data_IF_115694300442
#
_entry.id   IF_115694300442
#
_cell.length_a   1.000
_cell.length_b   1.000
_cell.length_c   1.000
_cell.angle_alpha   90.00
_cell.angle_beta   90.00
_cell.angle_gamma   90.00
#
_symmetry.space_group_name_H-M   'P 1'
#
loop_
_entity.id
_entity.type
_entity.pdbx_description
1 polymer ?
#
# COMPACT_ATOMS: atom_id res chain seq x y z
N UNK A 1 -26.03 15.10 22.17
CA UNK A 1 -26.05 14.21 22.04
C UNK A 1 -25.51 13.54 20.54
N UNK A 2 -24.31 12.73 20.58
CA UNK A 2 -23.77 12.59 19.94
C UNK A 2 -24.71 11.14 19.09
N UNK A 3 -25.02 11.63 18.03
CA UNK A 3 -25.58 10.47 17.03
C UNK A 3 -24.51 9.50 16.78
N UNK A 4 -24.52 8.53 16.77
CA UNK A 4 -24.09 7.69 16.91
C UNK A 4 -23.97 7.22 15.30
N UNK A 5 -22.71 7.78 14.39
CA UNK A 5 -22.63 7.79 12.62
C UNK A 5 -23.16 6.03 12.89
N UNK A 6 -24.19 5.47 11.60
CA UNK A 6 -24.30 4.62 11.67
C UNK A 6 -23.79 3.96 10.07
N UNK A 7 -22.21 2.92 10.36
CA UNK A 7 -21.47 3.06 9.21
C UNK A 7 -22.73 1.22 8.09
N UNK A 8 -22.80 1.23 7.04
CA UNK A 8 -23.35 0.47 6.20
C UNK A 8 -22.35 -0.70 5.95
N UNK A 9 -21.04 0.05 5.49
CA UNK A 9 -19.80 -1.06 5.89
C UNK A 9 -18.39 -0.23 6.08
N UNK A 10 -17.33 -0.81 6.64
CA UNK A 10 -15.96 -0.25 7.30
C UNK A 10 -15.34 -1.05 5.99
N UNK A 11 -14.62 0.19 5.16
CA UNK A 11 -13.52 -0.53 4.61
C UNK A 11 -12.25 -0.50 4.94
N UNK A 12 -11.13 -1.48 4.63
CA UNK A 12 -10.05 -1.55 5.43
C UNK A 12 -8.90 -1.84 4.03
N UNK A 13 -7.83 -0.78 4.13
CA UNK A 13 -6.93 -0.82 3.69
C UNK A 13 -6.07 -2.37 3.95
N UNK A 14 -5.10 -2.86 3.21
CA UNK A 14 -3.94 -4.27 3.79
C UNK A 14 -2.73 -4.10 4.45
N UNK A 15 -2.24 -3.35 3.13
CA UNK A 15 -0.48 -2.96 3.35
C UNK A 15 -0.48 -2.32 4.70
N UNK A 16 0.74 -2.34 5.48
CA UNK A 16 1.09 -1.38 6.81
C UNK A 16 -0.56 -0.96 7.58
N UNK A 17 -1.65 -1.82 7.29
CA UNK A 17 -2.99 -1.19 8.15
C UNK A 17 -2.91 -3.01 8.52
N UNK A 18 -3.09 -4.08 8.01
CA UNK A 18 -3.58 -5.37 8.37
C UNK A 18 -2.18 -6.18 8.66
N UNK A 19 -1.55 -6.13 8.12
CA UNK A 19 0.06 -6.61 7.85
C UNK A 19 1.25 -5.73 7.16
N UNK A 20 2.36 -6.27 7.88
CA UNK A 20 3.56 -5.69 7.47
C UNK A 20 3.68 -5.66 5.68
N UNK A 21 3.94 -4.50 4.84
CA UNK A 21 4.85 -4.69 3.74
C UNK A 21 6.06 -3.76 3.92
N UNK A 22 5.64 -2.25 4.03
CA UNK A 22 6.86 -1.14 3.88
C UNK A 22 7.97 -1.72 4.38
N UNK A 23 8.60 -2.83 5.37
CA UNK A 23 9.37 -2.86 6.40
C UNK A 23 10.18 -3.96 4.88
N UNK A 24 9.53 -4.84 4.40
CA UNK A 24 10.25 -5.31 3.49
C UNK A 24 10.76 -5.03 2.16
N UNK A 25 9.95 -3.93 1.33
CA UNK A 25 10.40 -2.83 0.55
C UNK A 25 11.64 -1.85 0.78
N UNK A 26 11.90 -1.38 2.09
CA UNK A 26 13.01 -0.90 2.98
C UNK A 26 14.01 -1.76 2.92
N UNK A 27 13.58 -3.20 3.23
CA UNK A 27 14.63 -3.77 3.04
C UNK A 27 15.58 -4.14 1.86
N UNK A 28 14.88 -4.46 0.88
CA UNK A 28 14.98 -4.08 -0.49
C UNK A 28 15.46 -2.94 -1.07
N UNK A 29 15.59 -1.89 -0.68
CA UNK A 29 15.74 -0.45 -1.17
C UNK A 29 17.21 -0.72 -0.79
N UNK A 30 17.87 -0.97 0.86
CA UNK A 30 18.79 -1.32 0.99
C UNK A 30 19.74 -2.13 1.02
N UNK A 31 19.68 -2.98 0.20
CA UNK A 31 19.84 -4.35 -0.62
C UNK A 31 20.12 -3.82 -2.00
N UNK A 32 19.35 -3.03 -2.97
CA UNK A 32 20.25 -2.26 -4.30
C UNK A 32 20.93 -1.02 -3.72
N UNK A 33 20.93 -0.55 -2.91
CA UNK A 33 21.94 0.18 -2.78
C UNK A 33 23.41 -0.70 -2.26
N UNK A 34 23.43 -1.40 -1.54
CA UNK A 34 24.56 -2.19 -1.41
C UNK A 34 25.10 -3.16 -2.44
N UNK A 35 24.16 -3.85 -3.48
CA UNK A 35 24.17 -4.38 -4.27
C UNK A 35 25.32 -3.25 -5.84
N UNK A 36 24.53 -2.52 -5.42
CA UNK A 36 24.88 -1.22 -7.02
C UNK A 36 26.26 -0.78 -6.66
N UNK A 37 26.32 0.09 -5.07
CA UNK A 37 27.47 0.92 -4.72
C UNK A 37 28.50 0.74 -5.11
N UNK A 38 29.30 -0.49 -5.43
CA UNK A 38 30.65 -0.91 -5.95
C UNK A 38 30.66 -0.29 -7.43
N UNK A 39 29.79 -0.58 -8.23
CA UNK A 39 30.19 0.02 -9.79
C UNK A 39 29.33 1.18 -9.84
N UNK A 40 28.92 2.24 -9.08
CA UNK A 40 27.77 3.52 -8.99
C UNK A 40 29.28 4.34 -9.40
N UNK A 41 29.74 5.36 -9.88
CA UNK A 41 30.23 6.58 -10.15
C UNK A 41 30.56 7.35 -8.44
N UNK A 42 31.36 7.92 -7.92
CA UNK A 42 31.59 8.29 -6.74
C UNK A 42 30.57 9.67 -6.73
N UNK A 43 29.75 9.59 -5.54
CA UNK A 43 28.84 11.16 -5.37
C UNK A 43 27.87 10.67 -5.71
N UNK A 44 27.22 9.61 -6.90
CA UNK A 44 25.96 9.29 -7.02
C UNK A 44 25.18 9.09 -5.62
N UNK A 45 23.70 9.57 -5.64
CA UNK A 45 22.39 9.15 -4.69
C UNK A 45 22.03 8.00 -5.30
N UNK A 46 22.32 6.85 -4.96
CA UNK A 46 21.92 5.53 -5.27
C UNK A 46 20.38 5.51 -5.13
N UNK A 47 20.00 5.73 -3.53
CA UNK A 47 18.20 5.15 -3.25
C UNK A 47 17.64 6.41 -4.06
N UNK A 48 18.12 7.90 -4.13
CA UNK A 48 17.34 8.89 -4.68
C UNK A 48 17.16 8.56 -5.96
N UNK A 49 18.32 8.05 -6.84
CA UNK A 49 17.82 7.40 -8.08
C UNK A 49 17.06 6.44 -8.50
N UNK A 50 17.15 5.24 -7.33
CA UNK A 50 16.12 4.27 -7.25
C UNK A 50 14.68 5.27 -7.52
N UNK A 51 14.21 5.84 -6.18
CA UNK A 51 13.10 6.48 -5.86
C UNK A 51 12.61 7.53 -7.24
N UNK A 52 13.76 8.22 -7.83
CA UNK A 52 12.95 8.74 -8.96
C UNK A 52 13.01 7.87 -10.32
N UNK A 53 13.79 7.13 -10.47
CA UNK A 53 13.16 5.76 -11.47
C UNK A 53 12.23 5.03 -11.48
N UNK A 54 11.58 5.07 -10.25
CA UNK A 54 9.93 3.88 -9.45
C UNK A 54 8.90 5.08 -10.20
N UNK A 55 9.42 6.50 -9.39
CA UNK A 55 8.20 7.60 -10.32
C UNK A 55 7.89 7.96 -11.04
N UNK A 56 8.86 7.68 -12.30
CA UNK A 56 8.89 7.35 -13.38
C UNK A 56 8.28 6.41 -14.19
N UNK A 57 7.96 5.26 -13.99
CA UNK A 57 7.61 4.19 -14.13
C UNK A 57 6.26 3.38 -13.17
N UNK A 58 5.90 4.12 -12.45
CA UNK A 58 4.46 3.84 -11.91
C UNK A 58 3.23 4.29 -12.94
N UNK A 59 3.70 5.05 -13.67
CA UNK A 59 2.91 5.22 -14.83
C UNK A 59 2.46 4.19 -15.98
N UNK A 60 3.18 3.69 -16.04
CA UNK A 60 3.92 2.11 -16.89
C UNK A 60 3.62 0.71 -16.25
N UNK A 61 4.17 1.02 -15.00
CA UNK A 61 4.12 -0.54 -14.44
C UNK A 61 3.23 -0.95 -13.49
N UNK A 62 2.75 0.55 -13.12
CA UNK A 62 2.01 0.43 -11.63
C UNK A 62 2.80 0.38 -10.41
N UNK A 63 1.73 -0.19 -9.62
CA UNK A 63 2.18 0.16 -8.17
C UNK A 63 2.95 -1.86 -7.96
N UNK A 64 3.73 -1.68 -7.05
CA UNK A 64 4.00 -2.84 -6.09
C UNK A 64 5.10 -3.49 -6.64
N UNK A 65 5.55 -5.12 -5.66
CA UNK A 65 7.06 -5.73 -5.98
C UNK A 65 7.72 -5.82 -7.39
N UNK A 66 6.88 -6.34 -8.89
CA UNK A 66 7.00 -6.06 -10.03
C UNK A 66 7.89 -4.90 -10.47
N UNK A 67 6.80 -3.42 -9.97
CA UNK A 67 7.39 -2.62 -10.60
C UNK A 67 8.45 -2.15 -9.95
N UNK A 68 8.90 -2.22 -8.47
CA UNK A 68 10.12 -1.80 -7.82
C UNK A 68 11.03 -2.72 -8.96
N UNK A 69 11.23 -3.90 -8.93
CA UNK A 69 12.15 -4.77 -9.42
C UNK A 69 12.20 -4.75 -10.88
N UNK A 70 11.71 -4.58 -11.38
CA UNK A 70 11.47 -3.73 -13.21
C UNK A 70 12.46 -2.31 -12.55
N UNK A 71 11.70 -1.35 -12.06
CA UNK A 71 12.80 -0.07 -11.18
C UNK A 71 14.43 0.02 -11.20
N UNK A 72 14.16 -1.53 -9.93
CA UNK A 72 15.93 -1.28 -9.77
C UNK A 72 16.81 -1.76 -10.53
N UNK A 73 16.11 -2.45 -11.67
CA UNK A 73 16.94 -3.12 -12.89
C UNK A 73 17.27 -1.89 -13.82
N UNK A 74 16.04 -1.13 -13.89
CA UNK A 74 16.48 -0.10 -14.69
C UNK A 74 16.96 1.00 -13.98
N UNK A 75 17.59 1.00 -12.89
CA UNK A 75 18.20 2.04 -12.29
C UNK A 75 19.30 1.92 -12.00
N UNK A 76 19.52 0.54 -11.55
CA UNK A 76 20.92 -0.39 -11.75
C UNK A 76 21.42 -0.53 -13.35
N UNK A 77 21.24 -0.31 -14.58
CA UNK A 77 21.75 -0.47 -15.72
C UNK A 77 22.48 1.31 -15.95
N UNK A 78 21.27 2.08 -15.22
CA UNK A 78 21.27 3.79 -15.59
C UNK A 78 22.07 4.41 -15.00
N UNK A 79 22.37 3.95 -13.22
CA UNK A 79 23.38 4.73 -12.27
C UNK A 79 25.39 3.89 -12.30
N UNK A 80 25.16 2.80 -13.46
CA UNK A 80 26.42 2.37 -13.94
C UNK A 80 26.72 2.45 -14.96
N UNK A 81 25.72 3.34 -16.17
CA UNK A 81 26.04 3.33 -17.56
C UNK A 81 26.05 2.54 -18.30
N UNK A 82 25.37 1.08 -17.67
CA UNK A 82 25.31 -0.06 -18.70
C UNK A 82 26.21 -1.51 -18.10
N UNK A 83 27.35 -0.96 -17.40
CA UNK A 83 28.23 -1.35 -16.51
C UNK A 83 28.35 -2.74 -15.50
N UNK A 84 26.37 -2.68 -15.08
CA UNK A 84 26.66 -3.47 -13.72
C UNK A 84 26.62 -4.38 -14.51
N UNK A 85 27.20 -5.88 -13.27
CA UNK A 85 27.36 -7.16 -13.74
C UNK A 85 26.09 -7.33 -14.09
N UNK A 86 26.33 -8.81 -14.85
CA UNK A 86 24.53 -9.24 -14.57
C UNK A 86 24.36 -10.21 -13.76
N UNK A 87 25.21 -10.50 -12.92
CA UNK A 87 25.41 -10.98 -11.35
C UNK A 87 24.55 -10.51 -10.41
N UNK A 88 24.21 -9.10 -10.09
CA UNK A 88 24.09 -7.52 -9.80
C UNK A 88 22.57 -8.06 -9.98
N UNK A 89 22.47 -7.60 -11.13
CA UNK A 89 21.11 -8.24 -11.86
C UNK A 89 20.06 -9.13 -11.66
N UNK A 90 20.67 -10.19 -11.47
CA UNK A 90 20.69 -11.97 -10.97
C UNK A 90 19.74 -12.17 -9.45
N UNK A 91 20.87 -10.86 -8.77
CA UNK A 91 20.38 -11.09 -7.16
C UNK A 91 19.43 -9.74 -6.47
N UNK A 92 19.00 -9.00 -7.73
CA UNK A 92 18.10 -7.91 -7.59
C UNK A 92 16.66 -8.82 -7.96
N UNK A 93 16.07 -9.49 -9.10
CA UNK A 93 15.69 -10.10 -9.29
C UNK A 93 15.26 -11.19 -8.53
N UNK A 94 16.52 -12.15 -7.28
CA UNK A 94 16.20 -13.01 -7.07
C UNK A 94 15.27 -12.55 -5.63
N UNK A 95 15.90 -10.98 -4.88
CA UNK A 95 14.89 -10.26 -3.97
C UNK A 95 13.72 -9.86 -4.54
N UNK A 96 13.26 -9.63 -5.64
CA UNK A 96 11.89 -9.90 -5.87
C UNK A 96 11.26 -10.65 -5.99
N UNK A 97 12.11 -11.49 -6.50
CA UNK A 97 11.48 -13.39 -5.96
C UNK A 97 10.78 -13.65 -4.87
N UNK A 98 11.77 -12.97 -3.75
CA UNK A 98 11.88 -13.43 -2.44
C UNK A 98 10.57 -12.75 -1.48
N UNK A 99 10.70 -11.79 -2.24
CA UNK A 99 9.50 -10.54 -1.43
C UNK A 99 7.99 -11.54 -2.06
N UNK A 100 7.99 -11.87 -3.00
CA UNK A 100 6.72 -11.80 -4.15
C UNK A 100 6.19 -13.55 -3.04
N UNK A 101 7.15 -13.90 -2.90
CA UNK A 101 6.86 -15.03 -2.01
C UNK A 101 6.85 -15.31 -0.24
N UNK A 102 6.96 -14.30 0.34
CA UNK A 102 7.10 -13.93 1.40
C UNK A 102 6.39 -14.54 2.08
N UNK A 103 5.76 -14.67 3.64
CA UNK A 103 4.25 -15.38 4.11
C UNK A 103 4.25 -14.10 5.11
N UNK A 104 2.89 -13.80 4.61
CA UNK A 104 2.36 -12.75 5.46
C UNK A 104 2.35 -12.49 6.63
N UNK A 105 3.25 -11.53 7.46
CA UNK A 105 2.91 -11.09 8.54
C UNK A 105 1.90 -10.39 8.74
N UNK A 106 0.81 -10.87 9.85
CA UNK A 106 -0.46 -9.67 10.56
C UNK A 106 0.27 -9.04 11.44
N UNK A 107 -0.12 -7.53 12.13
CA UNK A 107 -0.40 -6.85 12.90
C UNK A 107 -1.17 -7.52 14.22
N UNK A 108 -0.46 -7.57 15.53
CA UNK A 108 -1.34 -7.84 16.72
C UNK A 108 -2.82 -7.78 16.43
N UNK A 109 -3.51 -8.47 17.36
CA UNK A 109 -5.12 -7.85 17.17
C UNK A 109 -5.80 -8.04 16.17
N UNK A 110 -5.28 -8.07 14.84
CA UNK A 110 -6.07 -7.44 13.54
C UNK A 110 -7.23 -8.60 13.72
N UNK A 111 -6.63 -9.90 13.52
CA UNK A 111 -8.12 -11.24 13.45
C UNK A 111 -9.37 -10.67 14.35
N UNK A 112 -8.56 -10.46 15.84
CA UNK A 112 -9.68 -10.35 17.19
C UNK A 112 -10.59 -9.38 16.41
N UNK A 113 -9.96 -8.08 15.80
CA UNK A 113 -10.80 -7.00 15.68
C UNK A 113 -11.54 -7.32 14.27
N UNK A 114 -11.58 -7.35 13.40
CA UNK A 114 -11.79 -8.39 12.18
C UNK A 114 -13.22 -9.11 12.80
N UNK A 115 -12.46 -9.75 13.29
CA UNK A 115 -14.16 -11.32 13.94
C UNK A 115 -15.25 -10.44 14.42
N UNK A 116 -14.95 -9.00 15.56
CA UNK A 116 -15.60 -8.85 15.77
C UNK A 116 -16.49 -7.57 15.24
N UNK A 117 -15.76 -6.74 14.40
CA UNK A 117 -16.64 -6.18 13.56
C UNK A 117 -17.47 -6.53 12.38
N UNK A 118 -17.04 -7.69 11.74
CA UNK A 118 -17.82 -8.61 10.80
C UNK A 118 -18.90 -8.81 11.52
N UNK A 119 -19.12 -8.78 12.77
CA UNK A 119 -20.55 -9.22 13.52
C UNK A 119 -21.54 -8.06 13.31
N UNK A 120 -21.24 -7.23 13.02
CA UNK A 120 -22.28 -5.65 13.13
C UNK A 120 -22.17 -4.99 11.68
N UNK A 121 -21.38 -4.96 11.04
CA UNK A 121 -20.92 -4.54 9.57
C UNK A 121 -20.49 -5.03 8.28
N UNK A 122 -20.41 -4.88 7.06
CA UNK A 122 -20.24 -5.45 6.02
C UNK A 122 -18.85 -4.85 6.13
N UNK A 123 -17.49 -5.88 6.08
CA UNK A 123 -15.81 -5.53 5.74
C UNK A 123 -15.99 -5.76 4.27
N UNK A 124 -15.24 -4.49 3.77
CA UNK A 124 -14.85 -4.42 2.53
C UNK A 124 -13.09 -4.21 2.59
N UNK A 125 -12.04 -5.04 1.93
CA UNK A 125 -10.50 -5.11 1.97
C UNK A 125 -10.41 -4.00 0.46
N UNK A 126 -9.98 -2.81 0.48
CA UNK A 126 -9.38 -1.99 -0.17
C UNK A 126 -8.18 -2.04 -0.70
N UNK A 127 -7.45 -2.61 -1.30
CA UNK A 127 -5.80 -2.28 -1.81
C UNK A 127 -5.46 -2.11 -2.86
N UNK A 128 -4.32 -1.17 -3.03
CA UNK A 128 -3.81 -0.79 -4.07
C UNK A 128 -2.22 -1.92 -4.55
N UNK A 129 -2.37 -2.52 -5.41
CA UNK A 129 -0.57 -2.99 -5.70
C UNK A 129 -0.73 -3.73 -7.11
N UNK A 130 -0.08 -4.85 -7.15
CA UNK A 130 -0.22 -5.93 -8.24
C UNK A 130 -1.05 -7.13 -7.76
N UNK A 131 -2.08 -7.10 -8.87
CA UNK A 131 -3.30 -8.40 -8.85
C UNK A 131 -2.65 -9.61 -8.39
N UNK A 132 -1.99 -10.18 -8.98
CA UNK A 132 -1.51 -11.43 -8.71
C UNK A 132 -0.41 -11.63 -7.11
N UNK A 133 0.31 -10.05 -6.70
CA UNK A 133 0.66 -10.54 -5.28
C UNK A 133 -0.61 -10.26 -4.11
N UNK A 134 -1.02 -9.28 -4.17
CA UNK A 134 -2.29 -8.88 -3.06
C UNK A 134 -3.03 -10.09 -3.49
N UNK A 135 -3.47 -10.99 -4.68
CA UNK A 135 -4.61 -11.59 -4.43
C UNK A 135 -3.73 -13.03 -3.66
N UNK A 136 -2.75 -13.31 -3.43
CA UNK A 136 -2.23 -14.38 -3.58
C UNK A 136 -1.78 -13.59 -1.28
N UNK A 137 -1.38 -12.50 -1.21
CA UNK A 137 -1.35 -12.32 0.28
C UNK A 137 -3.23 -12.29 0.76
N UNK A 138 -4.01 -11.78 0.09
CA UNK A 138 -5.36 -12.07 1.00
C UNK A 138 -5.69 -13.06 0.68
N UNK A 139 -4.92 -14.16 0.27
CA UNK A 139 -5.49 -15.64 0.21
C UNK A 139 -4.29 -16.36 1.59
N UNK A 140 -3.67 -16.03 1.56
CA UNK A 140 -2.51 -17.05 2.53
C UNK A 140 -2.54 -15.82 3.87
N UNK A 141 -2.93 -15.07 3.69
CA UNK A 141 -3.52 -14.07 5.52
C UNK A 141 -4.17 -14.43 6.16
N UNK A 142 -5.05 -15.74 6.05
CA UNK A 142 -6.02 -15.95 6.45
C UNK A 142 -7.34 -15.14 6.97
N UNK A 143 -7.07 -13.88 6.25
CA UNK A 143 -7.95 -13.03 7.10
C UNK A 143 -9.54 -12.68 5.57
N UNK A 144 -9.77 -13.64 4.62
CA UNK A 144 -9.40 -13.14 3.38
C UNK A 144 -11.61 -13.45 3.95
N UNK A 145 -11.77 -14.38 4.68
CA UNK A 145 -13.36 -14.65 4.72
C UNK A 145 -13.88 -13.48 5.89
N UNK A 146 -13.43 -12.69 6.58
CA UNK A 146 -13.66 -11.25 7.49
C UNK A 146 -14.72 -10.89 6.41
N UNK A 147 -13.82 -10.66 5.07
CA UNK A 147 -14.29 -9.48 4.20
C UNK A 147 -15.70 -10.00 2.93
N UNK A 148 -16.38 -9.39 3.02
CA UNK A 148 -17.69 -9.36 2.18
C UNK A 148 -17.48 -9.44 0.75
N UNK A 149 -16.35 -8.34 0.19
CA UNK A 149 -15.82 -8.19 -1.29
C UNK A 149 -13.79 -7.82 -0.45
N UNK A 150 -13.53 -7.91 -1.48
CA UNK A 150 -12.14 -7.58 -1.88
C UNK A 150 -11.64 -7.38 -3.10
N UNK A 151 -11.20 -5.69 -3.41
CA UNK A 151 -10.99 -5.06 -4.20
C UNK A 151 -9.65 -4.54 -4.68
N UNK A 152 -9.14 -4.90 -5.66
CA UNK A 152 -7.82 -4.93 -5.69
C UNK A 152 -7.44 -3.57 -6.66
N UNK A 153 -7.04 -2.40 -6.40
CA UNK A 153 -7.37 -1.17 -7.52
C UNK A 153 -5.84 -0.51 -7.92
N UNK A 154 -5.63 -0.45 -9.07
CA UNK A 154 -4.58 0.43 -9.42
C UNK A 154 -4.36 1.62 -8.82
N UNK A 155 -5.01 2.75 -8.71
CA UNK A 155 -5.04 3.61 -7.75
C UNK A 155 -6.57 3.96 -6.54
N UNK A 156 -6.29 4.59 -5.44
CA UNK A 156 -7.11 4.98 -4.55
C UNK A 156 -7.66 6.40 -4.68
N UNK A 157 -7.80 6.92 -5.61
CA UNK A 157 -8.56 8.00 -5.68
C UNK A 157 -10.10 8.01 -5.35
N UNK A 158 -10.67 9.37 -5.65
CA UNK A 158 -12.41 9.64 -5.12
C UNK A 158 -13.36 8.66 -6.29
N UNK A 159 -12.56 8.60 -7.56
CA UNK A 159 -13.38 8.37 -8.35
C UNK A 159 -13.82 6.48 -8.39
N UNK A 160 -12.25 6.06 -8.11
CA UNK A 160 -12.33 4.95 -7.67
C UNK A 160 -12.95 4.57 -6.66
N UNK A 161 -13.36 4.81 -5.21
CA UNK A 161 -13.61 4.86 -4.73
C UNK A 161 -15.60 4.81 -4.59
N UNK A 162 -15.68 6.21 -5.28
CA UNK A 162 -17.27 5.76 -5.82
C UNK A 162 -17.65 4.52 -6.93
N UNK A 163 -16.63 4.25 -7.80
CA UNK A 163 -16.92 3.23 -8.62
C UNK A 163 -16.89 2.22 -7.89
N UNK A 164 -16.59 1.57 -6.64
CA UNK A 164 -16.47 0.79 -5.80
C UNK A 164 -17.67 0.30 -4.96
N UNK A 165 -18.08 1.65 -3.87
CA UNK A 165 -18.92 2.05 -3.53
C UNK A 165 -20.37 1.18 -4.10
N UNK A 166 -19.95 1.86 -5.14
CA UNK A 166 -21.76 2.07 -6.24
C UNK A 166 -22.01 0.75 -6.58
N UNK A 167 -20.55 -0.23 -7.17
CA UNK A 167 -20.92 -1.66 -7.61
C UNK A 167 -20.96 -2.53 -5.85
N UNK A 168 -21.12 -1.95 -5.16
CA UNK A 168 -21.40 -2.82 -3.51
C UNK A 168 -23.18 -2.29 -3.16
N UNK A 169 -23.02 -1.42 -3.91
CA UNK A 169 -24.55 -0.57 -3.04
C UNK A 169 -24.45 0.03 -1.82
N UNK A 170 -23.07 0.75 -1.80
CA UNK A 170 -22.84 1.47 -0.48
C UNK A 170 -22.83 2.65 -0.79
N UNK A 171 -23.95 3.81 -0.17
CA UNK A 171 -23.44 5.13 0.47
C UNK A 171 -22.56 5.51 0.44
N UNK A 172 -21.70 6.41 0.16
CA UNK A 172 -20.30 6.89 0.49
C UNK A 172 -20.35 7.73 2.39
N UNK A 173 -21.62 8.52 2.74
CA UNK A 173 -21.82 8.58 3.85
C UNK A 173 -21.91 7.94 5.05
N UNK A 174 -22.29 6.51 4.76
CA UNK A 174 -22.02 5.92 5.55
C UNK A 174 -21.16 4.19 5.42
N UNK A 175 -19.98 5.07 4.83
CA UNK A 175 -18.61 4.61 4.70
C UNK A 175 -17.86 4.82 5.42
N UNK A 176 -17.05 3.98 6.08
CA UNK A 176 -15.72 4.40 7.26
C UNK A 176 -14.63 3.00 6.26
N UNK A 177 -13.60 4.08 6.14
CA UNK A 177 -12.62 3.88 5.58
C UNK A 177 -11.07 4.06 6.51
N UNK A 178 -10.50 2.73 7.12
CA UNK A 178 -9.85 2.55 7.82
C UNK A 178 -8.04 2.47 7.39
N UNK A 179 -7.43 2.96 7.16
CA UNK A 179 -6.31 2.31 6.64
C UNK A 179 -5.14 3.51 7.19
N UNK A 180 -3.69 3.15 6.80
CA UNK A 180 -2.88 4.12 6.99
C UNK A 180 -1.72 5.21 6.01
N UNK A 181 -2.77 5.17 4.73
CA UNK A 181 -2.34 6.42 4.29
C UNK A 181 -3.22 7.41 4.15
N UNK A 182 -2.65 9.07 4.91
CA UNK A 182 -4.04 10.04 4.29
C UNK A 182 -3.91 9.97 3.22
N UNK A 183 -2.75 9.97 2.18
CA UNK A 183 -3.53 10.22 0.54
C UNK A 183 -4.39 9.23 -0.03
N UNK A 184 -4.11 8.12 0.22
CA UNK A 184 -4.47 7.00 -0.46
C UNK A 184 -6.26 6.32 0.44
N UNK A 185 -5.89 6.50 1.68
CA UNK A 185 -7.09 5.92 2.23
C UNK A 185 -7.98 7.22 2.54
N UNK A 186 -7.67 8.06 2.98
CA UNK A 186 -8.24 9.10 4.19
C UNK A 186 -8.96 10.62 3.13
N UNK A 187 -7.81 10.88 2.52
CA UNK A 187 -9.24 12.23 1.27
C UNK A 187 -9.07 11.85 0.26
N UNK A 188 -9.33 10.59 -0.25
CA UNK A 188 -10.29 10.28 -1.13
C UNK A 188 -11.63 10.09 -0.82
N UNK A 189 -11.45 9.33 0.50
CA UNK A 189 -12.98 9.10 1.06
C UNK A 189 -13.59 10.30 1.55
N UNK A 190 -13.17 11.24 2.32
CA UNK A 190 -13.24 12.05 2.84
C UNK A 190 -13.87 12.90 1.31
N UNK A 191 -13.54 13.42 0.19
CA UNK A 191 -14.07 13.82 -0.51
C UNK A 191 -14.85 13.47 -1.41
N UNK A 192 -15.41 12.60 -1.00
CA UNK A 192 -16.63 11.94 -1.44
C UNK A 192 -17.73 11.43 -0.32
N UNK A 193 -17.50 12.23 0.88
CA UNK A 193 -18.46 12.54 2.17
C UNK A 193 -18.41 11.06 2.82
N UNK A 194 -17.23 10.06 2.64
CA UNK A 194 -17.24 9.23 3.75
C UNK A 194 -16.80 9.44 4.60
N UNK A 195 -15.98 8.51 5.96
CA UNK A 195 -15.49 8.88 7.34
C UNK A 195 -13.87 8.21 6.77
N UNK A 196 -12.97 8.95 7.41
CA UNK A 196 -11.97 8.36 7.73
C UNK A 196 -11.20 8.02 8.80
N UNK A 197 -10.38 6.83 9.24
CA UNK A 197 -10.34 6.06 10.26
C UNK A 197 -8.41 6.08 9.55
N UNK A 198 -7.80 7.00 10.64
CA UNK A 198 -6.80 6.88 10.21
C UNK A 198 -5.49 6.06 11.02
N UNK A 199 -4.73 5.17 10.51
CA UNK A 199 -3.66 4.20 11.84
C UNK A 199 -2.84 4.62 11.15
N UNK A 200 -1.74 5.63 11.82
CA UNK A 200 -0.78 6.09 11.30
C UNK A 200 0.29 4.76 11.26
N UNK A 201 1.62 4.29 10.30
CA UNK A 201 2.42 3.63 10.75
C UNK A 201 3.95 4.68 10.30
N UNK A 202 4.98 4.12 11.21
CA UNK A 202 5.93 4.47 11.34
C UNK A 202 6.97 4.86 10.01
N UNK A 203 6.32 3.96 8.96
CA UNK A 203 7.29 3.44 7.67
C UNK A 203 6.12 4.16 6.64
N UNK A 204 6.55 5.38 6.21
CA UNK A 204 5.83 5.93 5.11
C UNK A 204 6.65 5.71 3.61
N UNK A 205 6.05 5.41 2.70
CA UNK A 205 6.57 5.29 1.30
C UNK A 205 6.61 6.14 1.01
N UNK A 206 7.61 6.78 0.48
CA UNK A 206 8.49 8.07 -0.03
C UNK A 206 7.65 9.03 -1.06
N UNK A 207 6.51 8.12 -1.54
CA UNK A 207 5.84 8.28 -2.88
C UNK A 207 4.55 8.59 -2.42
N UNK A 208 4.04 8.24 -1.30
CA UNK A 208 2.75 8.71 -0.49
C UNK A 208 3.02 9.56 0.43
N UNK A 209 3.69 10.58 0.74
CA UNK A 209 3.78 11.44 1.50
C UNK A 209 2.67 12.45 1.38
N UNK A 210 1.72 12.74 1.46
CA UNK A 210 0.73 14.10 1.35
C UNK A 210 1.30 15.33 2.09
N UNK A 211 0.56 16.49 1.58
CA UNK A 211 1.13 17.46 2.43
C UNK A 211 0.07 18.02 3.30
N UNK A 212 0.18 17.27 4.86
CA UNK A 212 -0.56 18.15 5.64
C UNK A 212 -1.64 16.75 6.40
N UNK A 213 -2.06 16.70 7.87
CA UNK A 213 -3.15 15.75 7.95
C UNK A 213 -4.47 16.54 7.79
N UNK A 214 -5.60 15.96 7.39
CA UNK A 214 -7.07 16.93 7.35
C UNK A 214 -7.34 17.46 8.86
N UNK A 215 -7.70 18.44 9.06
CA UNK A 215 -8.17 19.03 10.22
C UNK A 215 -9.29 18.14 10.89
N UNK A 216 -8.97 17.64 11.79
CA UNK A 216 -10.10 17.03 12.98
C UNK A 216 -11.53 17.63 12.44
N UNK A 217 -12.10 16.55 11.92
CA UNK A 217 -13.69 17.81 11.44
C UNK A 217 -14.45 16.19 11.92
N UNK A 218 -15.68 15.88 11.33
CA UNK A 218 -16.93 15.74 11.70
C UNK A 218 -17.12 13.82 11.44
N UNK A 219 -15.95 14.15 10.62
CA UNK A 219 -15.45 12.72 9.62
C UNK A 219 -14.61 12.45 9.64
N UNK A 220 -13.33 12.70 10.33
CA UNK A 220 -11.73 12.01 10.23
C UNK A 220 -11.67 11.51 11.99
N UNK A 221 -11.01 10.56 12.37
CA UNK A 221 -10.29 10.09 13.44
C UNK A 221 -9.11 9.93 12.97
N UNK A 222 -8.24 9.93 13.56
CA UNK A 222 -6.97 9.38 14.00
C UNK A 222 -6.69 8.06 15.24
N UNK A 223 -6.18 7.10 15.23
CA UNK A 223 -6.29 5.65 15.89
C UNK A 223 -4.83 5.76 16.14
N UNK A 224 -4.63 6.17 17.42
CA UNK A 224 -3.31 5.81 18.14
C UNK A 224 -2.87 4.47 19.02
#
# INVERSE_FOLDING_TARGET
MSSHEHFDAIGFDADDTLWFSEDTFRHNENRFVDLVSPYAPSGVDIKSALVATERVNIGTYGYGVKSFGLSAVEAAISITNGTVPVAVLQEILRGVREHLTEPVRLFEGVAEVLSKVAQTHRLVMITKGDLVHQTRKVETSGLAHYFDHVEIVLEKDPATYRRVLSSLDIDPHHFCMVGNSLHSDIMPVLAIGGFGAYVPYEILWELDQSEGAPTAGDRFVEIT
#
